data_IF_525561852544
#
_entry.id   IF_525561852544
#
_cell.length_a   1.000
_cell.length_b   1.000
_cell.length_c   1.000
_cell.angle_alpha   90.00
_cell.angle_beta   90.00
_cell.angle_gamma   90.00
#
_symmetry.space_group_name_H-M   'P 1'
#
loop_
_entity.id
_entity.type
_entity.pdbx_description
1 polymer ?
#
# COMPACT_ATOMS: atom_id res chain seq x y z
N UNK A 1 25.99 35.34 3.13
CA UNK A 1 24.75 34.16 3.03
C UNK A 1 25.50 33.56 4.38
N UNK A 2 24.60 33.55 5.40
CA UNK A 2 24.76 33.16 7.09
C UNK A 2 24.90 31.10 6.83
N UNK A 3 25.78 30.51 7.17
CA UNK A 3 25.50 29.17 6.96
C UNK A 3 24.45 28.65 7.93
N UNK A 4 24.48 29.49 8.99
CA UNK A 4 23.51 28.88 10.16
C UNK A 4 22.54 29.28 9.92
N UNK A 5 21.65 30.18 9.09
CA UNK A 5 20.45 30.56 9.11
C UNK A 5 20.06 29.57 7.98
N UNK A 6 20.00 28.65 7.33
CA UNK A 6 20.20 27.38 6.56
C UNK A 6 19.57 26.56 7.30
N UNK A 7 20.84 26.18 8.21
CA UNK A 7 20.41 24.77 8.78
C UNK A 7 19.62 24.83 10.08
N UNK A 8 18.97 26.33 10.39
CA UNK A 8 18.07 26.65 11.23
C UNK A 8 16.88 25.89 10.33
N UNK A 9 16.82 27.06 9.85
CA UNK A 9 15.43 26.90 8.35
C UNK A 9 15.22 25.49 8.36
N UNK A 10 16.55 24.04 7.88
CA UNK A 10 16.19 22.91 7.56
C UNK A 10 15.93 22.17 8.79
N UNK A 11 16.32 22.73 9.92
CA UNK A 11 16.08 21.95 11.03
C UNK A 11 14.37 22.12 11.56
N UNK A 12 14.01 23.94 11.64
CA UNK A 12 12.41 23.97 11.88
C UNK A 12 11.47 23.71 10.29
N UNK A 13 11.91 23.22 9.56
CA UNK A 13 11.14 22.35 8.10
C UNK A 13 10.92 21.33 8.62
N UNK A 14 12.10 20.19 9.13
CA UNK A 14 12.12 19.17 9.49
C UNK A 14 10.74 18.86 11.12
N UNK A 15 10.90 19.65 11.75
CA UNK A 15 10.25 20.20 12.86
C UNK A 15 8.51 20.19 12.30
N UNK A 16 8.44 21.42 11.12
CA UNK A 16 6.85 21.23 11.03
C UNK A 16 6.79 20.24 10.14
N UNK A 17 7.28 19.47 9.32
CA UNK A 17 6.93 17.80 8.73
C UNK A 17 6.33 16.97 10.05
N UNK A 18 7.29 16.99 10.80
CA UNK A 18 7.02 16.01 12.19
C UNK A 18 5.48 15.92 12.90
N UNK A 19 5.04 18.02 13.10
CA UNK A 19 3.87 17.98 13.53
C UNK A 19 2.68 17.58 12.32
N UNK A 20 3.32 17.82 11.05
CA UNK A 20 2.34 17.99 10.21
C UNK A 20 1.98 16.52 10.25
N UNK A 21 2.48 15.37 9.89
CA UNK A 21 2.05 14.03 10.03
C UNK A 21 1.04 13.65 11.29
N UNK A 22 1.66 14.52 12.37
CA UNK A 22 0.39 14.16 13.59
C UNK A 22 -0.71 14.94 12.90
N UNK A 23 -0.92 15.67 12.36
CA UNK A 23 -2.14 16.67 11.67
C UNK A 23 -2.74 15.11 11.06
N UNK A 24 -2.24 14.53 10.32
CA UNK A 24 -2.53 13.76 9.07
C UNK A 24 -3.24 12.44 9.72
N UNK A 25 -2.35 11.92 10.82
CA UNK A 25 -2.45 10.39 11.32
C UNK A 25 -2.50 10.92 12.89
N UNK A 26 -3.32 11.95 13.76
CA UNK A 26 -3.20 12.11 15.04
C UNK A 26 -3.17 11.04 15.73
N UNK A 27 -3.87 10.00 15.33
CA UNK A 27 -3.81 8.44 16.64
C UNK A 27 -3.89 7.11 15.70
N UNK A 28 -3.29 6.24 15.29
CA UNK A 28 -3.18 5.20 15.40
C UNK A 28 -3.23 3.84 15.88
N UNK A 29 -3.47 2.52 15.30
CA UNK A 29 -2.93 1.85 16.48
C UNK A 29 -1.39 1.37 16.76
N UNK A 30 -0.70 2.24 15.94
CA UNK A 30 0.58 2.09 16.02
C UNK A 30 1.08 3.01 16.95
N UNK A 31 0.11 4.09 17.24
CA UNK A 31 0.95 5.22 18.32
C UNK A 31 1.53 4.73 19.39
N UNK A 32 1.27 3.96 19.79
CA UNK A 32 2.25 3.54 20.99
C UNK A 32 3.72 3.18 20.83
N UNK A 33 3.89 2.93 19.92
CA UNK A 33 5.45 2.11 19.24
C UNK A 33 6.24 3.77 18.62
N UNK A 34 5.67 5.09 18.74
CA UNK A 34 6.24 6.43 18.88
C UNK A 34 6.23 7.44 20.27
N UNK A 35 4.68 6.57 20.82
CA UNK A 35 4.78 7.67 22.40
C UNK A 35 5.66 6.66 23.48
N UNK A 36 6.70 5.69 22.99
CA UNK A 36 7.64 4.61 24.23
C UNK A 36 8.25 4.68 22.96
N UNK A 37 8.88 5.64 22.19
CA UNK A 37 10.33 6.11 21.57
C UNK A 37 10.82 5.09 20.83
N UNK A 38 10.19 3.98 21.03
CA UNK A 38 10.74 2.66 19.62
C UNK A 38 10.66 3.04 18.22
N UNK A 39 9.78 4.06 17.80
CA UNK A 39 9.68 4.52 16.25
C UNK A 39 9.59 6.24 16.50
N UNK A 40 10.04 6.67 15.20
CA UNK A 40 9.96 7.80 15.11
C UNK A 40 8.35 8.31 14.42
N UNK A 41 7.90 9.37 14.36
CA UNK A 41 6.49 9.60 13.67
C UNK A 41 6.75 9.64 12.31
N UNK A 42 7.68 9.72 11.88
CA UNK A 42 7.33 9.32 10.04
C UNK A 42 7.75 7.73 10.03
N UNK A 43 8.43 7.07 10.76
CA UNK A 43 8.00 5.64 10.83
C UNK A 43 6.94 5.12 10.98
N UNK A 44 6.09 5.67 12.19
CA UNK A 44 4.77 5.11 12.36
C UNK A 44 3.99 5.55 11.35
N UNK A 45 3.76 6.68 10.70
CA UNK A 45 3.24 7.53 9.54
C UNK A 45 3.37 6.06 8.50
N UNK A 46 4.58 5.98 8.01
CA UNK A 46 4.77 5.22 7.35
C UNK A 46 4.38 3.69 6.88
N UNK A 47 4.57 3.13 8.46
CA UNK A 47 4.16 2.20 9.10
C UNK A 47 2.88 1.89 8.52
N UNK A 48 1.60 2.68 8.76
CA UNK A 48 0.77 2.60 9.10
C UNK A 48 -0.16 2.76 7.45
N UNK A 49 0.93 3.47 6.28
CA UNK A 49 0.44 3.49 5.26
C UNK A 49 0.73 2.52 4.59
N UNK A 50 1.41 1.58 5.04
CA UNK A 50 2.28 0.72 4.42
C UNK A 50 1.52 -0.66 5.31
N UNK A 51 0.97 -0.68 6.12
CA UNK A 51 -0.08 -1.93 6.36
C UNK A 51 -1.06 -1.70 5.76
N UNK A 52 -1.99 -0.61 5.41
CA UNK A 52 -3.37 -0.81 4.82
C UNK A 52 -2.92 -0.88 2.95
N UNK A 53 -1.80 -0.56 2.60
CA UNK A 53 -1.33 -1.46 1.48
C UNK A 53 -1.14 -3.56 1.55
N UNK A 54 -0.18 -3.46 2.81
CA UNK A 54 -0.57 -5.80 2.92
C UNK A 54 -1.48 -5.40 2.99
N UNK A 55 -2.69 -4.86 3.94
CA UNK A 55 -3.79 -5.31 4.06
C UNK A 55 -5.06 -5.66 2.97
N UNK A 56 -4.65 -4.90 1.18
CA UNK A 56 -5.23 -5.36 0.46
C UNK A 56 -4.20 -6.16 -0.61
N UNK A 57 -2.91 -5.93 -0.28
CA UNK A 57 -2.28 -6.90 -1.37
C UNK A 57 -1.24 -7.66 -0.98
N UNK A 58 -1.23 -8.17 0.28
CA UNK A 58 -0.68 -9.17 0.81
C UNK A 58 -1.36 -10.33 -0.23
N UNK A 59 -0.85 -11.42 -0.56
CA UNK A 59 -0.86 -12.65 -1.62
C UNK A 59 -0.27 -13.52 -1.07
N UNK A 60 -0.42 -14.81 -0.46
CA UNK A 60 0.26 -15.84 -0.04
C UNK A 60 0.37 -16.85 -1.40
N UNK A 61 1.48 -16.62 -2.41
CA UNK A 61 1.24 -17.56 -3.82
C UNK A 61 0.79 -18.79 -2.93
N UNK A 62 0.03 -19.39 -2.94
CA UNK A 62 -0.21 -20.76 -3.28
C UNK A 62 -0.17 -21.71 -4.39
N UNK A 63 0.59 -22.36 -4.50
CA UNK A 63 1.15 -23.46 -5.61
C UNK A 63 0.08 -24.30 -5.78
N UNK A 64 -0.78 -24.44 -4.92
CA UNK A 64 -1.60 -25.08 -4.72
C UNK A 64 -3.31 -24.57 -5.35
N UNK A 65 -3.39 -23.22 -4.88
CA UNK A 65 -4.56 -22.95 -6.00
C UNK A 65 -4.21 -22.17 -7.66
N UNK A 66 -3.20 -21.80 -7.57
CA UNK A 66 -2.47 -22.04 -9.14
C UNK A 66 -2.54 -22.87 -9.50
N UNK A 67 -2.30 -24.25 -9.32
CA UNK A 67 -1.97 -25.42 -9.77
C UNK A 67 -4.04 -26.06 -10.07
N UNK A 68 -4.45 -25.65 -9.15
CA UNK A 68 -5.83 -26.21 -9.30
C UNK A 68 -6.52 -25.00 -10.05
N UNK A 69 -6.05 -23.83 -10.31
CA UNK A 69 -6.74 -22.64 -11.06
C UNK A 69 -6.15 -23.42 -12.73
N UNK A 70 -5.40 -23.93 -13.01
CA UNK A 70 -4.88 -24.83 -14.47
C UNK A 70 -5.05 -25.74 -14.49
N UNK A 71 -5.71 -26.50 -13.79
CA UNK A 71 -6.44 -27.91 -13.64
C UNK A 71 -8.13 -27.05 -14.37
N UNK A 72 -8.50 -26.38 -13.60
CA UNK A 72 -9.68 -25.67 -14.21
C UNK A 72 -9.92 -25.04 -15.65
N UNK A 73 -8.42 -25.09 -16.60
CA UNK A 73 -7.77 -24.35 -17.56
C UNK A 73 -9.90 -23.93 -18.45
N UNK A 74 -10.07 -25.27 -18.58
CA UNK A 74 -11.59 -25.24 -19.51
C UNK A 74 -13.30 -25.02 -18.74
N UNK A 75 -13.22 -25.14 -17.19
CA UNK A 75 -14.28 -24.62 -16.74
C UNK A 75 -14.33 -23.00 -16.28
N UNK A 76 -14.58 -22.35 -16.86
CA UNK A 76 -14.65 -20.68 -16.55
C UNK A 76 -14.96 -20.58 -15.24
N UNK A 77 -16.28 -21.38 -14.61
CA UNK A 77 -17.64 -20.67 -13.44
C UNK A 77 -16.80 -21.66 -12.48
N UNK A 78 -16.03 -22.66 -12.63
CA UNK A 78 -15.55 -23.41 -10.90
C UNK A 78 -13.97 -22.67 -11.30
N UNK A 79 -13.51 -22.15 -11.99
CA UNK A 79 -12.51 -21.52 -11.70
C UNK A 79 -12.47 -19.57 -11.18
N UNK A 80 -13.75 -19.41 -11.62
CA UNK A 80 -13.71 -17.71 -10.76
C UNK A 80 -14.39 -17.88 -8.95
N UNK A 81 -15.20 -19.18 -8.99
CA UNK A 81 -15.52 -19.66 -7.63
C UNK A 81 -14.22 -20.01 -6.76
N UNK A 82 -13.28 -20.38 -7.30
CA UNK A 82 -11.94 -21.20 -6.82
C UNK A 82 -11.30 -19.61 -6.40
N UNK A 83 -11.19 -19.12 -7.35
CA UNK A 83 -10.49 -17.66 -7.29
C UNK A 83 -11.22 -16.63 -6.30
N UNK A 84 -12.61 -16.76 -5.59
CA UNK A 84 -13.49 -15.86 -4.65
C UNK A 84 -12.83 -16.90 -3.75
N UNK A 85 -13.15 -18.25 -3.15
CA UNK A 85 -12.75 -18.77 -2.11
C UNK A 85 -11.12 -18.44 -1.39
N UNK A 86 -10.43 -18.39 -2.76
CA UNK A 86 -8.95 -18.11 -2.52
C UNK A 86 -8.83 -16.63 -2.00
N UNK A 87 -9.42 -15.84 -2.65
CA UNK A 87 -9.44 -14.22 -2.33
C UNK A 87 -10.62 -14.12 -0.65
N UNK A 88 -11.04 -14.94 -0.09
CA UNK A 88 -11.78 -15.35 0.80
C UNK A 88 -10.66 -15.66 2.14
N UNK A 89 -9.84 -16.63 2.25
CA UNK A 89 -8.67 -17.35 2.25
C UNK A 89 -7.77 -16.35 2.72
N UNK A 90 -6.95 -15.41 1.79
CA UNK A 90 -6.22 -14.68 1.70
C UNK A 90 -7.06 -13.56 3.13
N UNK A 91 -8.07 -13.10 2.85
CA UNK A 91 -8.36 -12.35 4.01
C UNK A 91 -8.47 -12.87 5.60
N UNK A 92 -8.56 -14.26 5.37
CA UNK A 92 -8.49 -14.99 6.81
C UNK A 92 -6.85 -14.64 7.50
N UNK A 93 -5.95 -14.84 6.69
CA UNK A 93 -4.64 -15.48 6.94
C UNK A 93 -3.99 -13.40 7.51
N UNK A 94 -4.56 -12.72 5.95
CA UNK A 94 -4.03 -11.09 6.47
C UNK A 94 -5.09 -9.98 7.08
N UNK A 95 -5.18 -10.46 8.26
CA UNK A 95 -5.99 -9.19 9.05
C UNK A 95 -5.06 -8.54 9.30
N UNK A 96 -6.22 -7.34 9.64
CA UNK A 96 -5.68 -6.16 10.20
C UNK A 96 -4.90 -6.02 11.99
N UNK A 97 -5.35 -6.85 12.07
CA UNK A 97 -4.44 -7.57 13.63
C UNK A 97 -3.22 -8.23 13.17
N UNK A 98 -3.08 -9.27 13.00
CA UNK A 98 -2.05 -9.90 12.21
C UNK A 98 -1.21 -9.05 11.79
N UNK A 99 -1.18 -8.05 10.71
CA UNK A 99 -0.33 -7.02 9.86
C UNK A 99 0.18 -6.29 11.51
N UNK A 100 -1.07 -5.95 12.33
CA UNK A 100 -0.22 -4.65 13.41
C UNK A 100 0.67 -5.34 14.32
N UNK A 101 0.11 -6.77 14.37
CA UNK A 101 1.00 -8.08 15.07
C UNK A 101 2.32 -8.31 14.97
N UNK A 102 2.83 -8.28 13.74
CA UNK A 102 3.85 -8.43 13.02
C UNK A 102 4.59 -6.73 12.97
N UNK A 103 4.69 -5.72 12.56
CA UNK A 103 4.53 -4.53 12.78
C UNK A 103 4.97 -4.15 14.53
N UNK A 104 4.66 -4.41 15.23
CA UNK A 104 5.16 -4.44 17.00
C UNK A 104 6.25 -5.31 17.22
N UNK A 105 6.06 -7.02 16.77
CA UNK A 105 6.88 -7.58 16.61
C UNK A 105 8.45 -7.33 16.47
N UNK A 106 8.29 -6.48 15.13
CA UNK A 106 9.55 -6.41 14.34
C UNK A 106 9.99 -4.93 13.84
N UNK A 107 9.94 -3.58 14.59
CA UNK A 107 10.18 -2.54 14.59
C UNK A 107 11.44 -2.38 14.43
N UNK A 108 12.61 -2.74 14.32
CA UNK A 108 14.07 -2.73 13.69
C UNK A 108 13.57 -2.70 12.07
N UNK A 109 13.30 -4.08 11.96
CA UNK A 109 12.90 -4.32 10.29
C UNK A 109 11.94 -3.41 9.45
N UNK A 110 10.86 -3.03 10.49
CA UNK A 110 10.14 -2.02 9.69
C UNK A 110 10.88 -1.10 9.34
N UNK A 111 11.64 -0.06 10.58
CA UNK A 111 12.83 0.87 10.41
C UNK A 111 14.04 1.00 9.30
N UNK A 112 14.27 -0.34 8.91
CA UNK A 112 14.83 -0.31 7.91
C UNK A 112 14.30 -0.17 6.88
N UNK A 113 13.22 -0.83 6.63
CA UNK A 113 12.68 -0.89 6.01
C UNK A 113 11.45 0.56 5.19
N UNK A 114 11.51 1.26 6.07
CA UNK A 114 11.26 2.76 6.00
C UNK A 114 12.66 3.27 5.58
N UNK A 115 13.91 3.55 5.97
CA UNK A 115 15.03 4.05 4.95
C UNK A 115 14.92 3.51 3.69
N UNK A 116 14.69 2.68 3.07
CA UNK A 116 14.64 2.23 1.71
C UNK A 116 13.67 2.90 1.18
N UNK A 117 12.36 3.12 1.79
CA UNK A 117 11.43 4.17 1.02
C UNK A 117 11.84 5.63 1.37
N UNK A 118 12.35 5.70 2.65
CA UNK A 118 13.02 7.30 2.55
C UNK A 118 13.59 7.92 1.18
N UNK A 119 15.04 6.80 1.62
CA UNK A 119 15.88 6.74 0.68
C UNK A 119 15.68 7.00 -1.10
N UNK A 120 14.76 6.16 -1.46
CA UNK A 120 13.49 6.43 -2.89
C UNK A 120 12.82 7.55 -3.25
N UNK A 121 12.14 8.00 -2.33
CA UNK A 121 10.81 9.03 -2.37
C UNK A 121 11.29 10.17 -1.85
N UNK A 122 12.23 10.14 -1.18
CA UNK A 122 12.64 11.71 -0.48
C UNK A 122 13.26 12.99 -1.04
N UNK A 123 12.94 13.60 -2.05
CA UNK A 123 13.58 14.09 -3.15
C UNK A 123 14.45 15.76 -2.48
N UNK A 124 13.89 16.04 -1.38
CA UNK A 124 14.17 17.13 -0.42
C UNK A 124 15.81 16.63 0.10
N UNK A 125 15.97 15.08 0.26
CA UNK A 125 17.79 14.85 0.56
C UNK A 125 18.47 14.31 -0.63
N UNK A 126 17.86 14.68 -1.54
CA UNK A 126 18.43 14.03 -3.03
C UNK A 126 18.53 13.29 -3.50
N UNK A 127 17.11 12.88 -3.71
CA UNK A 127 16.07 11.60 -4.47
C UNK A 127 16.87 11.20 -6.01
N UNK A 128 17.60 10.39 -5.93
CA UNK A 128 18.24 10.42 -7.06
C UNK A 128 20.08 9.70 -6.70
N UNK A 129 20.06 9.88 -5.82
CA UNK A 129 21.57 8.32 -5.49
C UNK A 129 20.79 6.98 -6.36
N UNK A 130 21.73 6.36 -7.38
CA UNK A 130 21.05 5.90 -7.86
C UNK A 130 20.59 4.87 -7.75
N UNK A 131 19.18 4.32 -8.61
CA UNK A 131 18.43 3.00 -8.29
C UNK A 131 19.27 1.99 -8.24
N UNK A 132 20.66 1.52 -8.55
CA UNK A 132 21.45 0.54 -8.07
C UNK A 132 21.78 0.49 -6.36
N UNK A 133 21.55 1.31 -5.94
CA UNK A 133 21.75 1.41 -4.28
C UNK A 133 20.95 1.11 -3.50
N UNK A 134 19.41 1.74 -3.84
CA UNK A 134 18.24 0.95 -3.75
C UNK A 134 18.07 -0.39 -3.79
N UNK A 135 18.23 -0.67 -4.70
CA UNK A 135 18.27 -2.35 -5.58
C UNK A 135 19.11 -3.45 -4.47
N UNK A 136 20.18 -2.98 -3.78
CA UNK A 136 21.63 -3.78 -3.13
C UNK A 136 20.76 -3.66 -1.66
N UNK A 137 20.10 -2.45 -1.46
CA UNK A 137 19.39 -2.57 -0.07
C UNK A 137 18.14 -3.26 0.03
N UNK A 138 17.50 -3.49 -1.11
CA UNK A 138 16.18 -4.44 -0.82
C UNK A 138 16.80 -5.87 -1.16
N UNK A 139 17.64 -6.35 -1.87
CA UNK A 139 18.54 -7.95 -1.61
C UNK A 139 18.48 -8.12 -0.50
N UNK A 140 19.65 -7.43 0.03
CA UNK A 140 20.13 -7.48 1.85
C UNK A 140 18.49 -7.57 2.48
N UNK A 141 17.96 -6.62 2.46
CA UNK A 141 16.10 -6.60 3.46
C UNK A 141 16.02 -7.81 3.09
N UNK A 142 15.56 -8.47 1.93
CA UNK A 142 15.03 -9.72 1.65
C UNK A 142 15.63 -10.70 2.35
N UNK A 143 17.31 -10.77 2.25
CA UNK A 143 17.72 -11.75 2.53
C UNK A 143 17.83 -11.70 4.53
N UNK A 144 17.52 -11.04 4.80
CA UNK A 144 17.35 -10.81 5.90
C UNK A 144 16.08 -11.36 7.14
N UNK A 145 15.27 -10.46 6.35
CA UNK A 145 13.91 -11.09 6.63
C UNK A 145 13.78 -12.65 6.20
N UNK A 146 14.01 -13.04 5.04
CA UNK A 146 14.32 -14.62 4.79
C UNK A 146 15.03 -15.51 6.21
N UNK A 147 16.16 -14.76 6.79
CA UNK A 147 16.96 -15.78 7.91
C UNK A 147 16.23 -15.43 9.15
N UNK A 148 15.98 -14.08 9.58
CA UNK A 148 15.16 -13.96 10.51
C UNK A 148 13.54 -14.41 10.92
N UNK A 149 12.92 -14.19 10.27
CA UNK A 149 11.69 -14.54 10.45
C UNK A 149 11.32 -16.16 9.85
N UNK A 150 10.85 -16.82 10.87
CA UNK A 150 10.31 -18.29 10.47
C UNK A 150 8.87 -18.53 10.53
N UNK A 151 7.95 -17.67 10.72
CA UNK A 151 6.91 -17.69 10.56
C UNK A 151 6.25 -16.90 9.21
N UNK A 152 5.55 -17.74 8.26
CA UNK A 152 5.94 -17.31 6.57
C UNK A 152 5.02 -15.95 6.68
N UNK A 153 3.72 -15.86 7.37
CA UNK A 153 2.60 -14.76 7.63
C UNK A 153 3.17 -13.24 7.77
N UNK A 154 4.20 -13.57 9.03
CA UNK A 154 5.19 -12.56 9.11
C UNK A 154 6.38 -12.07 7.83
N UNK A 155 6.43 -12.63 7.40
CA UNK A 155 7.54 -13.05 6.60
C UNK A 155 6.99 -12.40 5.29
N UNK A 156 5.66 -13.01 4.81
CA UNK A 156 5.05 -11.55 3.57
C UNK A 156 4.62 -10.83 4.38
N UNK A 157 3.99 -10.44 4.86
CA UNK A 157 4.11 -9.03 5.57
C UNK A 157 4.95 -7.92 5.07
N UNK A 158 6.36 -8.45 5.43
CA UNK A 158 7.36 -7.55 5.91
C UNK A 158 7.87 -7.43 4.14
N UNK A 159 7.44 -8.56 3.58
CA UNK A 159 7.92 -8.63 1.54
C UNK A 159 6.92 -7.54 0.95
N UNK A 160 6.13 -7.60 1.51
CA UNK A 160 4.92 -6.82 0.71
C UNK A 160 4.72 -5.42 1.27
N UNK A 161 5.47 -4.86 2.16
CA UNK A 161 5.97 -3.68 2.92
C UNK A 161 7.28 -3.02 2.03
N UNK A 162 8.35 -3.98 1.72
CA UNK A 162 9.27 -3.72 0.58
C UNK A 162 8.70 -3.55 -0.72
N UNK A 163 7.47 -4.82 -1.01
CA UNK A 163 6.62 -4.39 -2.79
C UNK A 163 6.28 -2.74 -2.16
N UNK A 164 5.29 -2.62 -1.21
CA UNK A 164 4.93 -1.05 -1.18
C UNK A 164 6.10 -0.23 -1.56
N UNK A 165 7.33 0.33 -1.21
CA UNK A 165 8.01 0.90 -1.89
C UNK A 165 8.56 1.09 -2.89
N UNK A 166 8.62 0.09 -3.62
CA UNK A 166 8.85 -0.61 -4.79
C UNK A 166 7.69 0.08 -6.15
N UNK A 167 6.73 0.22 -5.14
CA UNK A 167 5.05 0.32 -6.32
C UNK A 167 5.22 2.11 -6.04
N UNK A 168 5.86 2.28 -5.29
CA UNK A 168 4.91 3.76 -5.21
C UNK A 168 6.11 4.33 -5.87
N UNK A 169 5.18 4.93 -6.82
CA UNK A 169 6.14 6.09 -7.60
C UNK A 169 6.28 7.48 -7.52
N UNK A 170 4.75 7.81 -6.88
CA UNK A 170 5.20 9.26 -6.69
C UNK A 170 4.59 9.33 -5.31
N UNK A 171 4.55 10.17 -4.13
CA UNK A 171 3.54 10.22 -2.57
C UNK A 171 3.82 11.54 -2.53
N UNK A 172 2.79 12.10 -1.64
CA UNK A 172 2.77 13.35 -0.65
C UNK A 172 3.53 13.14 0.84
N UNK A 173 3.94 12.01 1.18
CA UNK A 173 4.51 11.80 2.35
C UNK A 173 5.05 12.74 3.10
N UNK A 174 6.08 13.47 2.15
CA UNK A 174 7.72 14.32 2.39
C UNK A 174 7.01 15.62 2.28
N UNK A 175 5.46 16.23 1.97
CA UNK A 175 5.36 17.05 1.72
C UNK A 175 4.59 17.68 2.81
N UNK A 176 4.68 19.07 2.87
CA UNK A 176 4.15 20.27 3.39
C UNK A 176 2.53 20.71 3.78
N UNK A 177 1.70 20.37 4.56
CA UNK A 177 0.29 20.64 4.31
C UNK A 177 -0.41 20.17 3.69
N UNK A 178 -0.93 19.06 3.89
CA UNK A 178 -1.33 17.71 3.71
C UNK A 178 -2.21 17.06 4.68
N UNK A 179 -3.20 16.65 4.17
CA UNK A 179 -4.72 16.02 5.43
C UNK A 179 -4.91 14.58 5.09
N UNK A 180 -4.20 14.02 4.11
CA UNK A 180 -4.48 12.82 4.01
C UNK A 180 -2.66 12.17 3.24
N UNK A 181 -2.79 11.04 3.47
CA UNK A 181 -1.00 10.50 2.76
C UNK A 181 -1.94 9.86 1.10
N UNK A 182 -0.86 10.23 0.50
CA UNK A 182 -1.47 9.46 -0.93
C UNK A 182 -0.41 9.14 -1.67
N UNK A 183 -0.55 7.79 -2.39
CA UNK A 183 0.51 6.94 -2.74
C UNK A 183 0.07 6.84 -4.22
N UNK A 184 1.04 7.14 -5.58
CA UNK A 184 0.27 6.54 -6.67
C UNK A 184 1.24 5.21 -7.06
N UNK A 185 0.50 4.19 -7.02
CA UNK A 185 1.24 2.94 -7.24
C UNK A 185 1.79 2.75 -9.09
N UNK A 186 2.73 1.68 -9.22
CA UNK A 186 3.19 1.27 -10.49
C UNK A 186 2.35 -0.11 -10.03
N UNK A 187 1.72 -0.58 -10.68
CA UNK A 187 0.63 -1.36 -11.09
C UNK A 187 1.30 -2.19 -11.94
N UNK A 188 2.55 -2.51 -12.39
CA UNK A 188 3.28 -3.95 -12.62
C UNK A 188 3.21 -4.92 -11.99
N UNK A 189 3.15 -5.27 -10.83
CA UNK A 189 3.37 -5.94 -9.81
C UNK A 189 1.80 -7.06 -9.87
N UNK A 190 0.74 -6.45 -10.60
CA UNK A 190 -0.60 -6.69 -10.47
C UNK A 190 -0.41 -8.08 -12.27
N UNK A 191 1.10 -8.11 -12.59
CA UNK A 191 1.24 -9.40 -13.46
C UNK A 191 2.11 -10.18 -13.15
N UNK A 192 1.82 -10.23 -11.92
CA UNK A 192 2.11 -11.84 -11.52
C UNK A 192 0.58 -12.42 -10.80
N UNK A 193 0.25 -13.25 -12.21
CA UNK A 193 -1.06 -13.55 -12.29
C UNK A 193 -1.65 -14.75 -10.67
N UNK A 194 0.04 -15.42 -10.49
CA UNK A 194 -0.65 -16.16 -9.18
C UNK A 194 -1.03 -15.94 -8.21
N UNK A 195 -0.32 -14.61 -7.99
CA UNK A 195 -0.44 -13.16 -7.04
C UNK A 195 -1.86 -12.81 -6.79
N UNK A 196 -1.87 -12.64 -8.14
CA UNK A 196 -3.33 -11.16 -8.04
C UNK A 196 -3.84 -11.82 -9.73
N UNK A 197 -4.66 -13.13 -9.89
CA UNK A 197 -5.62 -13.63 -10.01
C UNK A 197 -7.37 -12.85 -10.12
N UNK A 198 -7.41 -12.27 -9.01
CA UNK A 198 -8.27 -11.24 -9.22
C UNK A 198 -8.53 -10.97 -9.74
N UNK A 199 -7.40 -9.89 -10.26
CA UNK A 199 -7.63 -8.77 -10.88
C UNK A 199 -7.64 -8.63 -12.67
N UNK A 200 -8.24 -9.52 -13.26
CA UNK A 200 -7.73 -9.68 -14.84
C UNK A 200 -6.99 -8.81 -15.49
N UNK A 201 -7.73 -7.27 -15.56
CA UNK A 201 -7.20 -6.64 -16.45
C UNK A 201 -5.93 -5.89 -15.26
N UNK A 202 -4.90 -5.69 -15.60
CA UNK A 202 -4.14 -4.66 -15.27
C UNK A 202 -4.73 -3.27 -15.39
N UNK A 203 -4.61 -2.07 -14.40
CA UNK A 203 -4.79 -0.82 -14.22
C UNK A 203 -3.78 0.62 -15.39
N UNK A 204 -4.22 1.33 -15.58
CA UNK A 204 -3.37 1.96 -15.81
C UNK A 204 -2.47 2.51 -14.61
N UNK A 205 -3.27 2.84 -13.29
CA UNK A 205 -2.81 3.42 -12.42
C UNK A 205 -3.33 3.24 -11.15
N UNK A 206 -3.21 3.21 -10.19
CA UNK A 206 -3.67 2.82 -8.72
C UNK A 206 -3.18 4.42 -7.72
N UNK A 207 -4.32 5.08 -7.23
CA UNK A 207 -3.86 6.12 -6.14
C UNK A 207 -4.57 5.10 -4.80
N UNK A 208 -3.70 4.72 -3.47
CA UNK A 208 -4.26 4.74 -2.15
C UNK A 208 -4.03 6.37 -1.82
N UNK A 209 -5.24 6.19 -0.77
CA UNK A 209 -5.43 7.47 -0.06
C UNK A 209 -6.05 6.70 1.44
N UNK A 210 -4.41 7.19 2.43
CA UNK A 210 -4.67 7.34 3.94
C UNK A 210 -4.98 7.90 4.36
N UNK A 211 -6.19 8.14 5.21
CA UNK A 211 -6.38 9.81 6.41
C UNK A 211 -6.70 8.95 8.01
N UNK A 212 -6.85 9.97 8.76
CA UNK A 212 -7.63 10.02 10.37
C UNK A 212 -8.62 8.83 9.82
N UNK A 213 -9.55 9.05 9.51
CA UNK A 213 -10.45 8.42 9.69
C UNK A 213 -11.02 7.98 8.26
N UNK A 214 -10.05 7.92 7.61
CA UNK A 214 -11.12 6.85 6.27
C UNK A 214 -9.60 6.44 5.08
N UNK A 215 -9.69 5.43 4.62
CA UNK A 215 -9.17 5.20 3.26
C UNK A 215 -9.89 5.05 2.09
N UNK A 216 -9.21 4.88 0.85
CA UNK A 216 -9.70 5.60 -0.28
C UNK A 216 -8.77 4.70 -1.17
N UNK A 217 -9.58 4.23 -2.34
CA UNK A 217 -8.72 4.46 -3.56
C UNK A 217 -9.36 5.07 -4.84
N UNK A 218 -8.53 4.87 -5.47
CA UNK A 218 -8.85 5.69 -7.15
C UNK A 218 -8.28 5.12 -8.63
N UNK A 219 -8.67 3.71 -8.80
CA UNK A 219 -8.20 2.96 -9.89
C UNK A 219 -8.54 3.72 -11.42
N UNK A 220 -7.82 3.39 -12.72
CA UNK A 220 -7.91 4.24 -13.60
C UNK A 220 -7.43 2.93 -14.77
N UNK A 221 -8.02 2.83 -15.83
CA UNK A 221 -7.69 1.65 -17.08
C UNK A 221 -6.41 2.82 -18.20
N UNK A 222 -6.57 4.10 -17.97
CA UNK A 222 -5.44 4.97 -19.15
C UNK A 222 -5.65 5.85 -18.69
N UNK A 223 -4.52 6.82 -19.43
CA UNK A 223 -3.76 7.82 -18.72
C UNK A 223 -4.53 8.65 -18.43
N UNK A 224 -5.59 9.02 -19.12
CA UNK A 224 -6.37 10.10 -19.54
C UNK A 224 -8.02 8.88 -19.49
N UNK A 225 -8.79 9.11 -18.17
CA UNK A 225 -10.10 8.27 -17.94
C UNK A 225 -10.48 9.52 -17.22
N UNK A 226 -12.08 9.09 -17.25
CA UNK A 226 -13.04 9.27 -16.52
C UNK A 226 -13.91 9.00 -15.97
N UNK A 227 -14.28 9.31 -14.40
CA UNK A 227 -14.74 8.97 -13.02
C UNK A 227 -15.44 9.60 -12.17
N UNK A 228 -16.33 8.87 -11.49
CA UNK A 228 -16.94 9.73 -10.08
C UNK A 228 -16.46 9.21 -9.30
N UNK A 229 -16.33 10.09 -7.81
CA UNK A 229 -15.60 9.37 -6.56
C UNK A 229 -17.01 9.48 -5.83
N UNK A 230 -17.11 7.93 -5.07
CA UNK A 230 -18.15 7.82 -4.15
C UNK A 230 -17.03 7.69 -2.56
N UNK A 231 -18.38 8.37 -1.88
CA UNK A 231 -18.07 8.26 -0.24
C UNK A 231 -18.76 7.42 0.08
N UNK A 232 -18.58 6.22 1.33
CA UNK A 232 -19.06 5.19 1.95
C UNK A 232 -19.34 5.65 2.99
N UNK A 233 -20.32 6.28 4.05
CA UNK A 233 -20.55 6.19 5.03
C UNK A 233 -20.90 5.12 5.82
N UNK A 234 -19.98 4.39 6.68
CA UNK A 234 -20.97 3.82 7.78
C UNK A 234 -21.22 4.07 8.83
N UNK A 235 -22.35 3.38 8.99
CA UNK A 235 -22.82 4.09 10.32
C UNK A 235 -22.87 3.22 11.71
N UNK A 236 -21.74 2.18 11.47
CA UNK A 236 -22.01 1.58 12.57
C UNK A 236 -20.25 0.85 12.27
N UNK A 237 -19.19 0.08 13.48
CA UNK A 237 -18.18 -0.25 13.73
C UNK A 237 -17.77 -1.38 12.27
N UNK A 238 -18.93 -2.45 12.32
CA UNK A 238 -19.35 -3.90 11.46
C UNK A 238 -19.63 -3.29 10.33
N UNK A 239 -20.37 -2.38 9.81
CA UNK A 239 -20.70 -1.68 8.67
C UNK A 239 -19.53 -1.09 8.45
N UNK A 240 -18.62 -0.58 8.68
CA UNK A 240 -16.76 0.03 8.40
C UNK A 240 -16.28 -1.03 8.35
N UNK A 241 -16.26 -2.36 8.86
CA UNK A 241 -15.22 -2.89 8.84
C UNK A 241 -15.31 -4.16 7.40
N UNK A 242 -17.04 -4.28 6.96
CA UNK A 242 -17.31 -4.61 5.70
C UNK A 242 -16.96 -3.63 4.27
N UNK A 243 -17.13 -2.67 4.55
CA UNK A 243 -17.14 -1.92 3.55
C UNK A 243 -15.79 -1.68 3.27
N UNK A 244 -14.51 -1.37 4.29
CA UNK A 244 -13.15 -1.51 4.07
C UNK A 244 -12.25 -2.43 3.70
N UNK A 245 -13.27 -4.13 4.29
CA UNK A 245 -12.99 -5.29 3.44
C UNK A 245 -12.77 -4.98 1.65
N UNK A 246 -14.28 -4.77 1.32
CA UNK A 246 -14.31 -5.13 0.44
C UNK A 246 -14.01 -3.42 -0.77
N UNK A 247 -13.33 -2.85 0.09
CA UNK A 247 -12.87 -1.18 -1.24
C UNK A 247 -12.57 -1.25 -2.29
N UNK A 248 -11.03 -1.75 -1.78
CA UNK A 248 -10.23 -2.56 -3.35
C UNK A 248 -11.04 -2.86 -4.51
N UNK A 249 -11.40 -3.70 -4.20
CA UNK A 249 -11.93 -4.82 -5.15
C UNK A 249 -13.23 -4.38 -5.75
N UNK A 250 -14.38 -3.98 -5.46
CA UNK A 250 -15.07 -2.99 -5.19
C UNK A 250 -14.57 -2.20 -6.49
N UNK A 251 -13.51 -0.92 -5.62
CA UNK A 251 -13.45 0.28 -6.82
C UNK A 251 -12.47 -0.35 -7.92
N UNK A 252 -12.04 -0.94 -7.68
CA UNK A 252 -11.45 -2.11 -9.24
C UNK A 252 -12.51 -2.40 -10.19
N UNK A 253 -13.61 -2.70 -9.82
CA UNK A 253 -14.67 -3.62 -10.26
C UNK A 253 -15.59 -2.97 -10.91
N UNK A 254 -15.84 -1.33 -10.48
CA UNK A 254 -16.31 -0.20 -10.59
C UNK A 254 -15.98 0.65 -12.32
N UNK A 255 -14.07 0.63 -11.94
CA UNK A 255 -13.72 1.22 -12.76
C UNK A 255 -13.45 0.51 -14.07
N UNK A 256 -13.39 -0.95 -13.94
CA UNK A 256 -13.31 -1.63 -14.92
C UNK A 256 -14.46 -1.94 -15.52
N UNK A 257 -15.80 -1.64 -15.24
CA UNK A 257 -17.00 -1.58 -15.90
C UNK A 257 -17.23 0.31 -17.03
N UNK A 258 -16.46 0.96 -15.58
CA UNK A 258 -16.62 1.95 -16.45
C UNK A 258 -15.77 2.16 -17.99
N UNK A 259 -14.39 1.46 -17.86
CA UNK A 259 -13.64 1.45 -19.14
C UNK A 259 -14.27 0.67 -20.17
N UNK A 260 -15.16 -0.13 -19.51
CA UNK A 260 -16.22 -0.87 -20.63
C UNK A 260 -17.32 -0.11 -21.68
N UNK A 261 -18.25 0.42 -20.68
CA UNK A 261 -19.12 1.50 -21.11
C UNK A 261 -18.43 2.64 -21.94
N UNK A 262 -17.09 3.25 -21.59
CA UNK A 262 -16.40 4.42 -22.35
C UNK A 262 -15.97 3.65 -23.53
N UNK A 263 -16.19 2.52 -24.32
CA UNK A 263 -15.35 2.11 -25.41
C UNK A 263 -15.68 3.11 -26.68
N UNK A 264 -16.53 3.55 -26.70
CA UNK A 264 -16.76 4.58 -27.97
C UNK A 264 -15.91 5.70 -27.77
N UNK A 265 -15.53 6.35 -26.78
CA UNK A 265 -14.62 7.94 -26.66
C UNK A 265 -13.77 7.86 -26.13
N UNK A 266 -12.65 9.05 -26.45
CA UNK A 266 -11.08 8.87 -26.47
C UNK A 266 -10.86 8.59 -25.27
N UNK A 267 -11.67 8.75 -23.42
CA UNK A 267 -11.21 8.55 -22.28
C UNK A 267 -11.38 7.04 -21.42
N UNK A 268 -10.93 6.50 -20.74
CA UNK A 268 -10.80 5.41 -20.39
C UNK A 268 -11.47 5.24 -18.93
N UNK A 269 -11.65 4.29 -18.19
CA UNK A 269 -12.76 4.28 -17.35
C UNK A 269 -11.69 4.84 -16.23
N UNK A 270 -12.46 5.36 -15.09
CA UNK A 270 -11.88 5.21 -14.09
C UNK A 270 -13.14 5.31 -12.65
N UNK A 271 -12.34 5.53 -11.06
CA UNK A 271 -13.45 5.32 -10.21
C UNK A 271 -12.90 5.92 -8.78
N UNK A 272 -13.03 6.63 -8.50
CA UNK A 272 -12.44 6.96 -6.56
C UNK A 272 -13.56 6.61 -5.84
N UNK A 273 -13.59 5.69 -4.57
CA UNK A 273 -13.61 4.84 -3.74
C UNK A 273 -13.09 5.32 -2.27
#
# INVERSE_FOLDING_TARGET
>A
HSLYLGEAEEHLAGLLRKIGLFYVLPRTTLSPLFSQGVMTAEVVSYAYAAWKFVFYFAARPGDDLAALSRALAHDPTNRSRLMELGANLRRDVFTEQRVAETIFQYPGLVSEIYEDFEAAHNFARGAGQTRRSTVQTQEHLHTMIRKQIADEVDAEVLFTMLLFNRATQKTNFFMRGKTALAFRLDVSFFGNRERYAAYPDIPFGVFMLVGSTFRGFHVRFKDVARGGIRIIKSHDPNAFNRNKEALFVENYNLARTQMRKNKDIPEGGSKGT
#
